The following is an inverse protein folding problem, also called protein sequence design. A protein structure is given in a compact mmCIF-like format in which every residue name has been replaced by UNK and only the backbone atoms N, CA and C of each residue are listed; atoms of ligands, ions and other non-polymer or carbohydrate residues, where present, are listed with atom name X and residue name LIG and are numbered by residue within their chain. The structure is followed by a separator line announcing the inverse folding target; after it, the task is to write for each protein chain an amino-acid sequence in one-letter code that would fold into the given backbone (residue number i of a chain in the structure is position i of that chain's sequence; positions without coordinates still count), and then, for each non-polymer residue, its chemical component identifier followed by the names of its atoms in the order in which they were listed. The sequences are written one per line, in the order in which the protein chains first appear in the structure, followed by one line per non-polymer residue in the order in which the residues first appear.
data_IF_025191956286
#
_entry.id   IF_025191956286
#
_cell.length_a   1.000
_cell.length_b   1.000
_cell.length_c   1.000
_cell.angle_alpha   90.00
_cell.angle_beta   90.00
_cell.angle_gamma   90.00
#
_symmetry.space_group_name_H-M   'P 1'
#
loop_
_entity.id
_entity.type
_entity.pdbx_description
1 polymer ?
#
# COMPACT_ATOMS: atom_id res chain seq x y z
N UNK A 1 20.80 21.89 -7.89
CA UNK A 1 20.44 21.53 -9.19
C UNK A 1 19.30 22.55 -8.85
N UNK A 2 19.26 23.81 -10.06
CA UNK A 2 18.07 24.76 -9.79
C UNK A 2 16.96 24.51 -9.61
N UNK A 3 16.01 25.12 -9.33
CA UNK A 3 14.24 25.37 -9.43
C UNK A 3 13.93 25.10 -10.49
N UNK A 4 13.90 24.15 -11.52
CA UNK A 4 13.42 24.21 -12.85
C UNK A 4 11.49 24.00 -12.70
N UNK A 5 11.04 25.16 -12.92
CA UNK A 5 9.85 26.23 -12.95
C UNK A 5 9.04 24.48 -13.17
N UNK A 6 8.61 23.45 -12.41
CA UNK A 6 7.68 23.15 -13.24
C UNK A 6 6.04 23.61 -13.37
N UNK A 7 6.17 22.92 -15.01
CA UNK A 7 4.98 23.20 -15.28
C UNK A 7 3.99 22.58 -14.07
N UNK A 8 2.97 23.08 -14.21
CA UNK A 8 1.54 22.82 -13.40
C UNK A 8 1.60 21.12 -13.41
N UNK A 9 0.98 20.42 -13.04
CA UNK A 9 1.06 18.68 -12.95
C UNK A 9 0.23 18.58 -13.91
N UNK A 10 -0.99 19.22 -13.71
CA UNK A 10 -2.27 18.56 -14.56
C UNK A 10 -2.21 19.10 -15.38
N UNK A 11 -1.41 19.88 -16.36
CA UNK A 11 -1.16 21.22 -17.29
C UNK A 11 0.22 19.80 -17.97
N UNK A 12 1.23 19.75 -17.66
CA UNK A 12 2.55 18.59 -18.12
C UNK A 12 1.78 17.36 -18.08
N UNK A 13 0.76 16.90 -17.41
CA UNK A 13 0.23 15.44 -17.44
C UNK A 13 -0.53 15.46 -18.85
N UNK A 14 -1.73 16.08 -19.11
CA UNK A 14 -2.48 16.96 -20.17
C UNK A 14 -1.66 16.53 -21.64
N UNK A 15 -0.71 17.52 -21.61
CA UNK A 15 0.10 17.85 -22.47
C UNK A 15 1.28 16.15 -23.12
N UNK A 16 1.14 15.63 -21.74
CA UNK A 16 2.03 14.32 -22.09
C UNK A 16 0.71 13.42 -22.87
N UNK A 17 -0.38 13.25 -22.27
CA UNK A 17 -0.99 12.24 -22.70
C UNK A 17 -1.88 13.03 -24.14
N UNK A 18 -1.66 13.93 -24.22
CA UNK A 18 -2.06 14.16 -25.65
C UNK A 18 -0.88 13.86 -26.47
N UNK A 19 0.09 13.80 -26.48
CA UNK A 19 1.06 13.88 -27.56
C UNK A 19 1.92 12.48 -27.76
N UNK A 20 1.49 11.23 -26.34
CA UNK A 20 2.01 10.21 -26.34
C UNK A 20 0.76 9.14 -26.26
N UNK A 21 -0.19 9.88 -26.08
CA UNK A 21 -1.31 8.82 -25.68
C UNK A 21 -2.73 9.41 -26.32
N UNK A 22 -2.21 10.16 -27.41
CA UNK A 22 -3.30 10.41 -28.10
C UNK A 22 -4.70 9.80 -28.54
N UNK A 23 -4.70 8.38 -28.51
CA UNK A 23 -5.19 7.42 -29.36
C UNK A 23 -6.17 6.40 -28.22
N UNK A 24 -5.64 6.59 -26.61
CA UNK A 24 -6.07 5.92 -25.43
C UNK A 24 -7.77 6.28 -24.94
N UNK A 25 -8.80 5.55 -24.71
CA UNK A 25 -9.79 5.60 -24.46
C UNK A 25 -10.08 6.59 -23.01
N UNK A 26 -8.99 6.81 -22.23
CA UNK A 26 -9.07 7.20 -20.69
C UNK A 26 -7.46 7.61 -20.34
N UNK A 27 -7.85 8.54 -19.60
CA UNK A 27 -6.24 8.74 -18.68
C UNK A 27 -6.74 9.40 -17.45
N UNK A 28 -5.87 9.13 -16.37
CA UNK A 28 -6.14 9.55 -14.99
C UNK A 28 -4.96 9.82 -14.67
N UNK A 29 -4.70 11.26 -14.06
CA UNK A 29 -3.83 11.44 -13.11
C UNK A 29 -4.08 11.36 -11.64
N UNK A 30 -2.91 10.66 -11.16
CA UNK A 30 -3.34 9.84 -9.83
C UNK A 30 -1.94 10.21 -9.18
N UNK A 31 -2.04 9.71 -7.79
CA UNK A 31 -0.55 9.69 -6.70
C UNK A 31 -0.77 10.76 -6.12
N UNK A 32 0.39 11.52 -5.41
CA UNK A 32 0.76 12.87 -4.32
C UNK A 32 0.46 13.52 -5.08
N UNK A 33 0.41 14.05 -5.86
CA UNK A 33 0.16 15.12 -6.79
C UNK A 33 -1.23 15.63 -6.33
N UNK A 34 -2.14 14.73 -7.02
CA UNK A 34 -3.73 14.89 -6.74
C UNK A 34 -4.12 15.27 -5.26
N UNK A 35 -4.04 14.14 -4.15
CA UNK A 35 -3.90 14.60 -3.22
C UNK A 35 -2.69 15.98 -2.29
N UNK A 36 -2.61 16.59 -2.78
CA UNK A 36 -1.69 18.07 -2.24
C UNK A 36 -0.74 17.51 -1.46
N UNK A 37 -0.16 16.44 -1.75
CA UNK A 37 1.18 15.28 -0.74
C UNK A 37 2.16 15.53 -1.12
N UNK A 38 2.18 16.29 -2.28
CA UNK A 38 3.37 16.31 -3.51
C UNK A 38 4.68 17.00 -2.84
N UNK A 39 5.82 16.29 -3.02
CA UNK A 39 7.04 16.79 -2.74
C UNK A 39 8.04 16.84 -3.83
N UNK A 40 9.11 17.86 -3.27
CA UNK A 40 10.09 17.97 -4.57
C UNK A 40 10.36 16.91 -5.10
N UNK A 41 10.18 15.74 -4.83
CA UNK A 41 11.14 14.20 -5.27
C UNK A 41 9.55 13.56 -6.11
N UNK A 42 8.44 14.06 -6.09
CA UNK A 42 7.28 13.47 -6.28
C UNK A 42 7.47 13.27 -7.81
N UNK A 43 6.75 12.31 -8.38
CA UNK A 43 6.31 11.78 -9.48
C UNK A 43 4.91 11.92 -9.79
N UNK A 44 4.78 12.32 -11.45
CA UNK A 44 2.89 12.44 -11.86
C UNK A 44 3.04 10.79 -11.97
N UNK A 45 1.89 9.88 -10.81
CA UNK A 45 1.10 8.98 -11.50
C UNK A 45 0.16 8.73 -12.71
N UNK A 46 0.16 8.77 -13.84
CA UNK A 46 -0.75 8.05 -14.98
C UNK A 46 -0.98 6.77 -15.14
N UNK A 47 -2.34 6.75 -14.80
CA UNK A 47 -2.90 5.44 -15.79
C UNK A 47 -3.90 5.43 -16.86
N UNK A 48 -3.20 5.13 -17.82
CA UNK A 48 -3.96 5.28 -19.31
C UNK A 48 -4.52 3.02 -19.87
N UNK A 49 -6.17 3.78 -19.77
CA UNK A 49 -6.51 2.90 -20.49
C UNK A 49 -6.80 2.72 -21.83
N UNK A 50 -6.13 2.13 -22.66
CA UNK A 50 -6.03 1.49 -24.48
C UNK A 50 -6.50 0.44 -24.41
N UNK A 51 -7.37 0.25 -25.30
CA UNK A 51 -7.78 -1.09 -25.57
C UNK A 51 -6.58 -1.70 -26.82
N UNK A 52 -6.19 -1.10 -27.64
CA UNK A 52 -5.32 -1.49 -29.16
C UNK A 52 -3.73 -2.04 -28.27
N UNK A 53 -3.54 -1.50 -27.04
CA UNK A 53 -2.35 -2.25 -26.58
C UNK A 53 -2.55 -3.87 -25.95
N UNK A 54 -1.69 -4.97 -26.73
CA UNK A 54 -1.70 -6.57 -26.47
C UNK A 54 -1.82 -6.72 -24.80
N UNK A 55 -0.90 -5.91 -23.81
CA UNK A 55 -1.13 -6.11 -22.48
C UNK A 55 -0.49 -5.07 -21.55
N UNK A 56 -1.10 -5.46 -20.66
CA UNK A 56 -0.55 -3.98 -19.54
C UNK A 56 1.01 -3.93 -19.09
N UNK A 57 1.26 -2.65 -19.22
CA UNK A 57 2.92 -2.18 -19.17
C UNK A 57 3.31 -1.26 -17.90
N UNK A 58 4.56 -0.88 -17.35
CA UNK A 58 4.74 0.38 -16.46
C UNK A 58 5.79 0.81 -16.87
N UNK A 59 5.90 2.15 -17.33
CA UNK A 59 7.22 2.61 -18.03
C UNK A 59 7.11 4.16 -17.05
N UNK A 60 8.67 4.52 -16.98
CA UNK A 60 8.64 5.72 -15.92
C UNK A 60 10.03 6.61 -17.29
N UNK A 61 9.40 7.40 -17.42
CA UNK A 61 10.16 8.20 -18.44
C UNK A 61 10.45 10.19 -17.89
N UNK A 62 11.06 10.61 -18.38
CA UNK A 62 10.88 12.51 -17.44
C UNK A 62 10.93 13.14 -18.76
N UNK A 63 9.88 13.84 -19.00
CA UNK A 63 9.04 15.16 -19.53
C UNK A 63 8.13 16.33 -18.94
N UNK A 64 8.23 16.88 -20.13
CA UNK A 64 7.69 18.90 -19.13
C UNK A 64 8.04 19.27 -17.88
N UNK A 65 9.66 18.23 -17.40
CA UNK A 65 10.01 18.26 -16.13
C UNK A 65 10.05 18.13 -14.70
N UNK A 66 9.21 16.84 -15.22
CA UNK A 66 8.15 15.91 -14.26
C UNK A 66 8.66 14.47 -14.61
N UNK A 67 9.53 13.94 -13.74
CA UNK A 67 9.29 12.67 -13.65
C UNK A 67 8.09 11.79 -14.05
N UNK A 68 7.68 10.68 -15.06
CA UNK A 68 6.22 10.53 -14.91
C UNK A 68 6.09 8.97 -14.86
N UNK A 69 5.68 8.22 -14.07
CA UNK A 69 5.16 6.74 -13.83
C UNK A 69 4.08 6.59 -15.00
N UNK A 70 3.63 5.98 -15.77
CA UNK A 70 2.48 5.42 -16.57
C UNK A 70 2.29 4.09 -16.62
N UNK A 71 0.92 3.83 -15.95
CA UNK A 71 0.47 2.77 -15.96
C UNK A 71 -0.54 2.56 -17.18
N UNK A 72 -0.07 1.80 -18.14
CA UNK A 72 -0.76 0.95 -19.01
C UNK A 72 -1.71 0.05 -19.10
N UNK A 73 -2.71 0.38 -19.27
CA UNK A 73 -3.73 -1.22 -19.25
C UNK A 73 -4.77 -1.27 -20.29
N UNK A 74 -5.11 -2.38 -20.65
CA UNK A 74 -6.69 -2.31 -21.47
C UNK A 74 -7.66 -3.11 -20.34
N UNK A 75 -8.88 -2.95 -20.35
CA UNK A 75 -9.71 -3.25 -19.59
C UNK A 75 -10.11 -4.39 -19.12
N UNK A 76 -8.79 -5.30 -19.52
CA UNK A 76 -9.57 -7.14 -19.20
C UNK A 76 -8.21 -6.87 -18.07
N UNK A 77 -7.56 -6.32 -18.38
CA UNK A 77 -5.51 -5.92 -17.58
C UNK A 77 -5.88 -5.43 -16.35
N UNK A 78 -6.82 -4.52 -16.47
CA UNK A 78 -6.89 -3.51 -15.85
C UNK A 78 -8.20 -4.36 -14.16
N UNK A 79 -9.05 -4.90 -14.78
CA UNK A 79 -9.84 -5.92 -14.14
C UNK A 79 -8.70 -6.78 -13.46
N UNK A 80 -7.76 -7.66 -13.89
CA UNK A 80 -6.75 -8.75 -13.29
C UNK A 80 -6.43 -7.82 -12.32
N UNK A 81 -5.77 -6.91 -12.62
CA UNK A 81 -4.61 -5.73 -11.48
C UNK A 81 -5.61 -5.62 -10.56
N UNK A 82 -6.89 -5.11 -10.26
CA UNK A 82 -7.35 -4.63 -9.29
C UNK A 82 -8.02 -5.76 -8.51
N UNK A 83 -8.60 -7.04 -9.32
CA UNK A 83 -8.53 -8.63 -8.50
C UNK A 83 -7.16 -8.33 -7.55
N UNK A 84 -5.79 -8.51 -8.33
CA UNK A 84 -4.73 -9.22 -7.96
C UNK A 84 -4.45 -8.39 -6.42
N UNK A 85 -4.54 -6.85 -6.28
CA UNK A 85 -4.66 -6.02 -5.50
C UNK A 85 -5.42 -6.08 -4.38
N UNK A 86 -6.93 -6.46 -4.68
CA UNK A 86 -7.91 -6.91 -3.51
C UNK A 86 -7.46 -8.28 -2.50
N UNK A 87 -6.58 -9.28 -3.90
CA UNK A 87 -6.13 -10.41 -2.83
C UNK A 87 -4.83 -10.06 -1.55
N UNK A 88 -4.18 -9.51 -2.10
CA UNK A 88 -3.33 -9.11 -1.78
C UNK A 88 -3.53 -7.68 -0.46
N UNK A 89 -4.68 -7.41 -0.75
CA UNK A 89 -5.28 -6.47 0.25
C UNK A 89 -4.30 -5.36 0.18
N UNK A 90 -3.78 -4.89 -0.84
CA UNK A 90 -2.84 -3.32 -1.36
C UNK A 90 -3.60 -2.68 -2.43
N UNK A 91 -4.53 -1.84 -2.45
CA UNK A 91 -5.80 -1.23 -3.22
C UNK A 91 -5.35 0.08 -4.05
N UNK A 92 -3.46 -0.43 -4.69
CA UNK A 92 -3.04 0.57 -5.02
C UNK A 92 -3.88 1.51 -6.64
N UNK A 93 -3.98 0.78 -7.90
CA UNK A 93 -5.06 0.78 -8.24
C UNK A 93 -6.23 1.23 -8.23
N UNK A 94 -7.16 0.52 -7.30
CA UNK A 94 -8.01 1.44 -6.83
C UNK A 94 -8.51 2.48 -6.74
N UNK A 95 -7.25 3.13 -5.76
CA UNK A 95 -7.15 4.11 -4.87
C UNK A 95 -6.55 5.18 -6.08
N UNK A 96 -5.63 5.01 -7.00
CA UNK A 96 -5.06 5.68 -7.91
C UNK A 96 -6.49 6.17 -9.33
N UNK A 97 -7.54 5.17 -9.29
CA UNK A 97 -8.52 5.52 -10.24
C UNK A 97 -9.67 6.32 -9.32
N UNK A 98 -10.02 5.79 -8.56
CA UNK A 98 -10.92 6.40 -7.30
C UNK A 98 -10.68 8.35 -7.04
N UNK A 99 -9.47 8.31 -6.37
CA UNK A 99 -8.73 9.95 -6.14
C UNK A 99 -8.61 10.58 -7.34
N UNK A 100 -8.11 9.86 -8.64
CA UNK A 100 -7.30 10.78 -9.66
C UNK A 100 -7.87 11.70 -10.09
N UNK A 101 -7.63 12.51 -10.72
CA UNK A 101 -8.13 13.79 -11.69
C UNK A 101 -8.26 12.98 -13.18
N UNK A 102 -9.48 13.07 -14.00
CA UNK A 102 -9.25 12.74 -15.44
C UNK A 102 -8.82 13.52 -16.42
N UNK A 103 -7.75 13.17 -17.00
CA UNK A 103 -7.30 13.51 -18.02
C UNK A 103 -8.30 13.83 -19.47
N UNK A 104 -8.48 12.90 -19.86
CA UNK A 104 -9.24 11.97 -21.10
C UNK A 104 -10.50 10.94 -20.60
N UNK A 105 -11.53 11.10 -21.64
CA UNK A 105 -12.94 10.28 -21.01
C UNK A 105 -13.44 10.08 -21.86
N UNK A 106 -13.54 8.70 -23.03
CA UNK A 106 -14.21 8.27 -23.63
C UNK A 106 -15.79 8.09 -23.23
N UNK A 107 -15.99 8.11 -21.88
CA UNK A 107 -17.19 7.67 -21.29
C UNK A 107 -17.43 6.83 -20.56
N UNK A 108 -16.19 6.23 -19.97
CA UNK A 108 -16.56 4.74 -19.02
C UNK A 108 -15.70 5.24 -17.72
N UNK A 109 -14.66 6.12 -17.69
CA UNK A 109 -13.93 6.35 -16.61
C UNK A 109 -14.71 6.87 -15.12
N UNK A 110 -15.97 7.34 -16.03
CA UNK A 110 -16.88 7.88 -14.65
C UNK A 110 -17.64 6.39 -13.72
N UNK A 111 -17.67 5.28 -14.57
CA UNK A 111 -18.13 3.74 -13.76
C UNK A 111 -16.90 3.23 -13.31
N UNK A 112 -15.53 3.31 -14.10
CA UNK A 112 -14.31 2.63 -13.41
C UNK A 112 -14.41 3.41 -12.02
N UNK A 113 -14.30 4.91 -11.63
CA UNK A 113 -13.65 5.17 -10.53
C UNK A 113 -14.92 4.63 -9.60
N UNK A 114 -16.22 5.23 -9.92
CA UNK A 114 -17.40 3.91 -8.99
C UNK A 114 -17.08 2.91 -8.32
N UNK A 115 -16.77 1.95 -9.39
CA UNK A 115 -16.29 0.65 -9.16
C UNK A 115 -15.09 1.05 -7.96
N UNK A 116 -14.24 1.39 -8.50
CA UNK A 116 -13.05 1.47 -7.28
C UNK A 116 -13.22 1.97 -6.24
N UNK A 117 -14.15 3.40 -6.40
CA UNK A 117 -14.76 3.55 -4.44
C UNK A 117 -15.57 2.59 -3.66
N UNK A 118 -16.52 1.79 -4.48
CA UNK A 118 -17.51 0.56 -4.27
C UNK A 118 -16.17 -0.07 -3.34
N UNK A 119 -15.55 -0.85 -4.26
CA UNK A 119 -13.98 -1.50 -3.79
C UNK A 119 -13.70 -1.38 -2.61
N UNK A 120 -12.96 0.20 -2.83
CA UNK A 120 -12.92 1.00 -1.57
C UNK A 120 -13.08 0.83 0.05
N UNK A 121 -14.59 1.31 -0.14
CA UNK A 121 -15.15 0.87 0.65
C UNK A 121 -16.30 -0.22 1.29
N UNK A 122 -15.94 -1.35 0.34
CA UNK A 122 -16.02 -2.85 0.87
C UNK A 122 -14.66 -3.45 1.53
N UNK A 123 -13.51 -2.60 1.52
CA UNK A 123 -12.81 -3.59 2.11
C UNK A 123 -12.18 -4.70 1.68
N UNK A 124 -10.86 -5.46 2.23
CA UNK A 124 -10.45 -6.76 2.01
C UNK A 124 -11.21 -7.80 2.40
N UNK A 125 -11.44 -8.78 1.76
CA UNK A 125 -11.34 -10.43 1.92
C UNK A 125 -10.98 -10.37 3.29
N UNK A 126 -12.08 -11.00 4.13
CA UNK A 126 -11.47 -10.76 5.94
C UNK A 126 -10.80 -12.39 5.81
N UNK A 127 -9.94 -12.57 6.47
CA UNK A 127 -8.92 -13.97 7.07
C UNK A 127 -9.95 -14.96 8.10
N UNK A 128 -9.79 -15.59 7.32
CA UNK A 128 -10.22 -16.86 8.08
C UNK A 128 -9.21 -17.32 9.64
N UNK A 129 -9.64 -18.12 10.38
CA UNK A 129 -8.80 -18.11 11.84
C UNK A 129 -7.33 -18.81 11.16
N UNK A 130 -7.92 -19.78 10.59
CA UNK A 130 -5.98 -20.32 9.91
C UNK A 130 -5.30 -19.62 9.64
N UNK A 131 -5.63 -18.88 9.09
CA UNK A 131 -4.79 -17.50 8.35
C UNK A 131 -4.03 -16.42 9.55
N UNK A 132 -5.62 -16.21 10.53
CA UNK A 132 -4.96 -15.28 11.71
C UNK A 132 -3.48 -16.16 12.28
N UNK A 133 -4.23 -17.74 12.63
CA UNK A 133 -3.25 -18.20 13.28
C UNK A 133 -2.00 -17.86 12.49
N UNK A 134 -1.94 -18.12 11.59
CA UNK A 134 -0.63 -18.72 10.77
C UNK A 134 0.31 -16.97 10.90
N UNK A 135 -0.39 -15.94 10.94
CA UNK A 135 0.07 -14.63 10.96
C UNK A 135 0.43 -14.47 12.68
N UNK A 136 -0.12 -15.09 13.60
CA UNK A 136 0.25 -14.69 15.60
C UNK A 136 1.55 -15.56 15.35
N UNK A 137 1.42 -16.85 14.52
CA UNK A 137 2.87 -17.42 14.52
C UNK A 137 4.12 -16.50 14.39
N UNK A 138 4.15 -16.13 12.88
CA UNK A 138 5.14 -15.23 12.42
C UNK A 138 5.39 -14.16 13.10
N UNK A 139 4.52 -13.33 14.03
CA UNK A 139 4.59 -12.30 14.55
C UNK A 139 5.02 -12.58 16.09
N UNK A 140 4.95 -13.83 16.57
CA UNK A 140 5.55 -14.26 17.57
C UNK A 140 7.02 -14.48 17.45
N UNK A 141 7.29 -15.23 16.39
CA UNK A 141 8.63 -15.84 16.22
C UNK A 141 9.60 -14.71 15.81
N UNK A 142 9.03 -13.52 15.16
CA UNK A 142 9.88 -12.38 14.72
C UNK A 142 10.04 -11.23 15.87
N UNK A 143 8.67 -11.31 16.86
CA UNK A 143 9.02 -11.09 18.63
C UNK A 143 9.97 -11.23 19.05
N UNK A 144 10.27 -12.39 19.12
CA UNK A 144 11.06 -13.36 20.00
C UNK A 144 12.51 -13.14 19.82
N UNK A 145 12.64 -13.12 18.50
CA UNK A 145 13.98 -12.59 17.50
C UNK A 145 14.14 -11.32 18.17
N UNK A 146 13.22 -10.54 17.87
CA UNK A 146 13.52 -9.10 17.84
C UNK A 146 14.19 -8.81 19.81
N UNK A 147 13.30 -9.38 20.75
CA UNK A 147 13.68 -9.70 22.15
C UNK A 147 14.99 -9.94 22.21
N UNK A 148 15.51 -11.30 21.35
CA UNK A 148 16.32 -12.00 22.28
C UNK A 148 17.51 -11.36 21.51
N UNK A 149 17.35 -10.60 20.34
CA UNK A 149 18.84 -9.73 19.24
C UNK A 149 19.37 -8.76 20.68
N UNK A 150 20.75 -9.25 20.74
CA UNK A 150 22.00 -8.75 21.07
C UNK A 150 22.49 -7.94 20.24
N UNK A 151 22.87 -7.89 19.10
CA UNK A 151 23.01 -7.53 18.27
C UNK A 151 22.12 -6.38 17.39
N UNK A 152 22.77 -5.27 17.70
CA UNK A 152 21.69 -3.99 17.21
C UNK A 152 21.41 -3.89 15.75
N UNK A 153 21.87 -4.46 14.88
CA UNK A 153 21.79 -4.59 13.22
C UNK A 153 20.57 -5.35 13.08
N UNK A 154 20.92 -6.80 13.99
CA UNK A 154 19.79 -7.54 14.07
C UNK A 154 18.58 -7.25 14.83
N UNK A 155 18.52 -7.05 15.55
CA UNK A 155 17.83 -5.71 16.12
C UNK A 155 16.64 -4.99 15.19
N UNK A 156 17.57 -4.10 14.21
CA UNK A 156 16.41 -3.41 13.33
C UNK A 156 16.23 -3.98 12.25
N UNK A 157 16.89 -5.36 11.93
CA UNK A 157 15.93 -6.12 11.02
C UNK A 157 14.65 -6.64 11.19
N UNK A 158 14.98 -7.28 12.34
CA UNK A 158 13.57 -7.55 13.08
C UNK A 158 12.43 -6.56 13.34
N UNK A 159 12.89 -5.57 13.83
CA UNK A 159 11.71 -4.45 13.78
C UNK A 159 11.26 -3.84 12.61
N UNK A 160 11.97 -4.32 11.68
CA UNK A 160 11.61 -3.50 10.82
C UNK A 160 10.88 -4.39 10.27
N UNK A 161 11.04 -5.86 9.84
CA UNK A 161 9.99 -7.22 9.62
C UNK A 161 8.86 -7.21 10.50
N UNK A 162 8.71 -6.96 12.04
CA UNK A 162 7.82 -6.93 13.01
C UNK A 162 6.89 -5.77 12.52
N UNK A 163 6.87 -4.77 12.34
CA UNK A 163 6.41 -3.35 11.92
C UNK A 163 5.44 -3.88 10.43
N UNK A 164 6.26 -4.31 9.52
CA UNK A 164 5.08 -5.25 8.23
C UNK A 164 4.41 -6.21 9.16
N UNK A 165 4.79 -6.97 9.56
CA UNK A 165 3.69 -8.39 9.83
C UNK A 165 2.86 -7.35 10.81
N UNK A 166 2.60 -6.55 11.55
CA UNK A 166 2.30 -6.53 12.72
C UNK A 166 0.71 -5.06 12.35
N UNK A 167 1.91 -4.38 11.20
CA UNK A 167 0.44 -3.22 10.13
C UNK A 167 -0.77 -4.07 9.54
N UNK A 168 0.15 -4.65 8.86
CA UNK A 168 -1.00 -5.99 8.23
C UNK A 168 -1.77 -6.67 8.98
N UNK A 169 -1.56 -7.66 10.05
CA UNK A 169 -1.93 -8.28 10.65
C UNK A 169 -3.61 -7.30 11.40
N UNK A 170 -3.00 -5.84 11.86
CA UNK A 170 -3.77 -5.32 12.35
C UNK A 170 -4.92 -4.28 11.97
N UNK A 171 -5.03 -3.83 10.66
CA UNK A 171 -5.42 -4.07 9.34
C UNK A 171 -6.66 -5.04 8.60
N UNK A 172 -6.03 -5.93 8.28
CA UNK A 172 -6.67 -7.41 7.89
C UNK A 172 -7.42 -7.95 8.99
N UNK A 173 -7.26 -7.97 9.72
CA UNK A 173 -8.16 -8.38 11.28
C UNK A 173 -9.08 -7.27 11.39
N UNK A 174 -9.23 -6.06 11.56
CA UNK A 174 -10.43 -5.29 11.21
C UNK A 174 -10.98 -4.78 9.82
N UNK A 175 -10.60 -5.99 8.83
CA UNK A 175 -11.31 -5.69 7.57
C UNK A 175 -10.81 -4.08 6.76
N UNK A 176 -9.51 -4.08 6.44
CA UNK A 176 -8.84 -2.41 6.44
C UNK A 176 -8.02 -2.96 5.49
N UNK A 177 -7.48 -2.01 4.29
CA UNK A 177 -6.78 -2.01 3.38
C UNK A 177 -5.14 -2.13 3.79
N UNK A 178 -4.70 -1.99 3.39
CA UNK A 178 -3.10 -2.00 3.71
C UNK A 178 -2.31 -1.41 3.13
N UNK A 179 -0.74 -1.38 3.31
CA UNK A 179 0.03 -0.60 2.37
C UNK A 179 1.47 -0.60 2.42
N UNK A 180 1.80 -0.21 1.86
CA UNK A 180 3.70 0.11 1.90
C UNK A 180 4.84 1.37 1.89
N UNK A 181 5.87 1.34 3.07
CA UNK A 181 6.53 2.21 2.30
C UNK A 181 5.98 3.66 3.62
N UNK A 182 5.43 4.41 2.68
CA UNK A 182 4.57 5.46 3.32
C UNK A 182 3.14 5.07 3.55
N UNK A 183 2.50 3.87 2.96
CA UNK A 183 1.54 3.57 3.05
C UNK A 183 1.10 2.95 4.49
N UNK A 184 2.09 2.45 5.16
CA UNK A 184 1.80 1.82 6.54
C UNK A 184 1.34 2.86 7.52
N UNK A 185 2.11 4.01 7.72
CA UNK A 185 1.15 5.08 8.49
C UNK A 185 -0.02 5.42 8.13
N UNK A 186 0.10 5.90 6.90
CA UNK A 186 -0.90 6.43 5.62
C UNK A 186 -2.69 5.56 6.30
N UNK A 187 -2.29 4.15 6.16
CA UNK A 187 -3.24 3.23 5.99
C UNK A 187 -3.55 3.17 7.71
N UNK A 188 -2.60 3.42 8.31
CA UNK A 188 -2.75 3.09 10.24
C UNK A 188 -3.99 4.52 10.03
N UNK A 189 -3.35 5.46 9.96
CA UNK A 189 -4.09 6.72 10.47
C UNK A 189 -5.74 6.99 9.79
N UNK A 190 -5.64 6.52 8.40
CA UNK A 190 -7.21 6.14 8.16
C UNK A 190 -8.29 5.04 8.96
N UNK A 191 -7.58 3.93 9.62
CA UNK A 191 -8.29 3.11 10.46
C UNK A 191 -8.24 3.87 11.61
N UNK A 192 -7.10 4.11 12.37
CA UNK A 192 -7.29 4.68 13.91
C UNK A 192 -6.06 5.78 14.26
N UNK A 193 -6.27 6.67 13.81
CA UNK A 193 -4.75 7.64 14.15
C UNK A 193 -4.00 7.82 15.84
N UNK A 194 -4.93 7.59 16.06
CA UNK A 194 -4.52 7.36 17.42
C UNK A 194 -3.36 6.02 17.70
N UNK A 195 -4.16 5.08 17.25
CA UNK A 195 -3.31 3.67 17.23
C UNK A 195 -2.10 3.56 16.19
N UNK A 196 -2.24 4.78 14.62
CA UNK A 196 -1.19 5.25 14.76
C UNK A 196 0.19 5.58 14.88
N UNK A 197 -0.42 6.74 15.61
CA UNK A 197 0.30 7.51 16.91
C UNK A 197 0.74 6.24 17.84
N UNK A 198 0.58 5.59 18.59
CA UNK A 198 1.21 4.93 19.17
C UNK A 198 1.92 3.48 18.30
N UNK A 199 1.54 3.51 17.61
CA UNK A 199 3.12 2.21 16.55
C UNK A 199 3.97 3.20 16.26
N UNK A 200 4.02 4.48 15.91
CA UNK A 200 5.15 4.88 15.00
C UNK A 200 6.02 5.59 16.25
N UNK A 201 5.36 5.61 17.22
CA UNK A 201 5.93 5.99 18.77
C UNK A 201 6.78 4.62 19.04
N UNK A 202 6.36 3.63 19.14
CA UNK A 202 7.05 2.37 19.54
C UNK A 202 7.84 1.96 19.02
N UNK A 203 7.99 2.02 17.34
CA UNK A 203 9.07 1.82 16.62
C UNK A 203 10.22 2.34 16.84
N UNK A 204 9.80 3.79 16.58
CA UNK A 204 10.43 5.22 16.92
C UNK A 204 11.17 5.00 17.95
N UNK A 205 10.93 4.91 19.13
CA UNK A 205 11.51 4.62 20.48
C UNK A 205 12.79 3.87 20.53
N UNK A 206 12.65 2.25 19.51
CA UNK A 206 13.39 1.80 19.37
C UNK A 206 14.39 2.20 18.57
N UNK A 207 14.07 2.37 17.40
CA UNK A 207 15.25 3.14 16.78
C UNK A 207 15.99 4.06 16.88
N UNK A 208 15.20 5.43 18.26
CA UNK A 208 16.43 6.48 19.00
C UNK A 208 16.78 5.75 19.95
N UNK A 209 16.38 5.14 21.05
CA UNK A 209 16.75 4.42 22.10
C UNK A 209 17.04 3.15 22.40
N UNK A 210 17.01 2.42 21.76
CA UNK A 210 16.97 1.46 21.30
C UNK A 210 16.04 0.28 22.49
N UNK A 211 15.13 0.61 22.75
CA UNK A 211 14.16 0.84 23.35
C UNK A 211 13.02 -0.57 23.14
N UNK A 212 13.20 -1.25 23.71
CA UNK A 212 12.57 -2.98 22.53
C UNK A 212 11.29 -3.18 23.59
N UNK A 213 11.19 -2.74 24.45
CA UNK A 213 9.39 -2.69 25.59
C UNK A 213 8.43 -2.05 25.12
N UNK A 214 8.27 -1.30 24.04
CA UNK A 214 7.20 -0.29 23.59
C UNK A 214 6.46 -0.95 22.33
N UNK A 215 7.76 -1.56 21.70
CA UNK A 215 7.27 -2.86 20.63
C UNK A 215 7.03 -3.73 21.05
N UNK A 216 7.59 -4.45 22.03
CA UNK A 216 6.71 -5.86 23.29
C UNK A 216 5.37 -5.29 23.61
N UNK A 217 4.64 -4.10 23.84
CA UNK A 217 3.72 -4.12 24.48
C UNK A 217 2.58 -3.93 23.83
N UNK A 218 3.27 -2.99 22.19
CA UNK A 218 2.30 -2.94 21.38
C UNK A 218 2.02 -3.97 20.65
N UNK A 219 2.97 -5.42 20.62
CA UNK A 219 2.77 -6.68 19.82
C UNK A 219 1.63 -7.40 20.44
N UNK A 220 2.24 -7.60 21.86
CA UNK A 220 1.19 -7.97 22.75
C UNK A 220 -0.20 -7.78 23.13
N UNK A 221 -0.53 -6.50 23.22
CA UNK A 221 -1.98 -5.73 22.68
C UNK A 221 -2.85 -6.22 21.45
N UNK A 222 -1.92 -6.24 20.56
CA UNK A 222 -2.42 -6.31 18.94
C UNK A 222 -3.24 -7.96 18.81
N UNK A 223 -2.29 -8.66 19.35
CA UNK A 223 -2.28 -10.23 19.40
C UNK A 223 -3.18 -10.95 20.59
N UNK A 224 -3.20 -9.96 21.84
CA UNK A 224 -4.22 -10.69 23.03
C UNK A 224 -5.78 -10.89 22.23
N UNK A 225 -6.43 -10.17 21.58
CA UNK A 225 -8.16 -10.25 21.38
C UNK A 225 -7.93 -11.32 20.20
N UNK A 226 -7.07 -12.24 19.56
CA UNK A 226 -6.74 -12.74 19.13
C UNK A 226 -5.90 -14.49 19.39
N UNK A 227 -6.25 -14.21 21.10
CA UNK A 227 -5.25 -15.24 21.16
C UNK A 227 -4.14 -15.23 22.22
N UNK A 228 -3.37 -14.28 22.02
CA UNK A 228 -1.85 -13.39 22.42
C UNK A 228 -0.96 -14.35 21.04
N UNK A 229 0.07 -14.35 21.93
CA UNK A 229 0.75 -15.30 21.22
C UNK A 229 1.06 -16.27 20.53
N UNK A 230 1.44 -17.09 19.37
CA UNK A 230 1.91 -18.09 19.16
C UNK A 230 2.84 -18.80 18.82
N UNK A 231 3.30 -19.86 19.86
CA UNK A 231 4.20 -20.55 19.18
C UNK A 231 3.88 -22.62 19.93
N UNK A 232 3.67 -22.88 20.70
CA UNK A 232 3.48 -23.90 21.21
C UNK A 232 1.73 -24.54 20.67
N UNK A 233 1.57 -25.23 19.88
CA UNK A 233 0.45 -26.08 18.98
C UNK A 233 0.66 -25.67 17.51
N UNK A 234 1.61 -24.96 17.33
CA UNK A 234 1.89 -24.36 15.74
C UNK A 234 1.96 -25.55 15.00
N UNK A 235 1.09 -25.69 13.66
CA UNK A 235 1.56 -26.89 12.75
C UNK A 235 0.97 -26.61 11.55
N UNK A 236 1.88 -26.41 10.63
CA UNK A 236 1.44 -26.44 9.06
C UNK A 236 2.25 -27.61 7.95
N UNK A 237 1.48 -28.16 7.20
CA UNK A 237 2.01 -29.11 6.76
C UNK A 237 2.00 -30.66 7.00
N UNK A 238 1.45 -30.92 7.87
CA UNK A 238 1.69 -31.70 8.52
C UNK A 238 0.44 -32.33 8.82
N UNK A 239 0.22 -33.61 8.21
CA UNK A 239 -0.60 -34.42 7.59
C UNK A 239 -1.07 -35.20 8.81
N UNK A 240 -2.25 -35.39 9.46
CA UNK A 240 -2.98 -36.01 10.16
C UNK A 240 -2.90 -37.48 10.10
N UNK A 241 -1.74 -38.06 11.04
CA UNK A 241 -1.52 -40.13 10.64
C UNK A 241 -3.14 -40.32 12.22
#
# INVERSE_FOLDING_TARGET
MGDVLREKPIDAAKKFVASYFGGCQGAILAGSVVRGEETRTSDLDIVIIDQAVPSSYRESIFENGWPIEVFVHNLTSYQQYVKSDCERAKPCLPKMVSEGIVLKDEGFVSSMKKEAEEILAQGPKRWGKETIDVKRYFITDVLDDFIGADDRGEAIFSANTLAGLLHEFVLRTNGKWTGSSKWIVRSLKQFDAQFAKTFVDAFGAFYQYNEKNRVLILTENVLKPHGGRLFEGFSSGKTNQ
#
